data_IF_927152731308
#
_entry.id   IF_927152731308
#
_cell.length_a   1.000
_cell.length_b   1.000
_cell.length_c   1.000
_cell.angle_alpha   90.00
_cell.angle_beta   90.00
_cell.angle_gamma   90.00
#
_symmetry.space_group_name_H-M   'P 1'
#
loop_
_entity.id
_entity.type
_entity.pdbx_description
1 polymer ?
#
# COMPACT_ATOMS: atom_id res chain seq x y z
N UNK A 1 8.52 13.34 13.17
CA UNK A 1 7.61 12.71 13.22
C UNK A 1 6.47 12.88 12.66
N UNK A 2 5.58 12.14 12.56
CA UNK A 2 4.44 11.98 12.21
C UNK A 2 3.11 12.62 12.94
N UNK A 3 2.92 13.36 13.03
CA UNK A 3 1.79 14.64 14.00
C UNK A 3 0.28 13.65 13.54
N UNK A 4 -0.22 13.28 14.75
CA UNK A 4 -1.15 12.97 14.88
C UNK A 4 -2.40 13.57 14.18
N UNK A 5 -3.10 12.62 13.36
CA UNK A 5 -4.43 13.48 12.39
C UNK A 5 -5.32 14.22 12.97
N UNK A 6 -5.59 15.26 12.81
CA UNK A 6 -6.93 15.63 13.35
C UNK A 6 -8.00 14.86 12.68
N UNK A 7 -9.14 15.67 13.29
CA UNK A 7 -10.43 14.71 12.86
C UNK A 7 -10.61 15.94 11.85
N UNK A 8 -10.77 15.62 10.22
CA UNK A 8 -11.29 16.38 9.79
C UNK A 8 -12.60 17.56 9.84
N UNK A 9 -12.51 18.14 9.14
CA UNK A 9 -13.69 19.19 9.15
C UNK A 9 -14.85 18.79 8.58
N UNK A 10 -15.97 19.55 8.65
CA UNK A 10 -17.19 18.98 7.24
C UNK A 10 -16.39 19.86 6.09
N UNK A 11 -17.03 18.73 5.21
CA UNK A 11 -16.48 19.43 4.06
C UNK A 11 -17.15 20.69 3.40
N UNK A 12 -16.77 21.81 2.74
CA UNK A 12 -17.28 22.99 2.48
C UNK A 12 -17.58 22.24 1.04
N UNK A 13 -19.22 22.39 0.93
CA UNK A 13 -19.91 21.89 -0.47
C UNK A 13 -19.60 22.25 -1.50
N UNK A 14 -19.18 24.28 -1.54
CA UNK A 14 -18.87 24.66 -3.07
C UNK A 14 -17.34 24.13 -3.07
N UNK A 15 -16.55 23.97 -2.15
CA UNK A 15 -15.39 23.22 -2.82
C UNK A 15 -15.47 21.74 -3.78
N UNK A 16 -15.13 22.07 -4.81
CA UNK A 16 -14.73 20.70 -5.98
C UNK A 16 -14.29 19.14 -5.07
N UNK A 17 -15.15 18.10 -5.30
CA UNK A 17 -14.63 16.99 -4.75
C UNK A 17 -13.69 16.54 -5.96
N UNK A 18 -12.77 16.06 -5.16
CA UNK A 18 -11.64 15.48 -6.00
C UNK A 18 -12.26 13.56 -6.75
N UNK A 19 -12.50 14.20 -7.58
CA UNK A 19 -12.40 12.73 -8.50
C UNK A 19 -11.92 11.39 -7.79
N UNK A 20 -12.53 10.55 -8.12
CA UNK A 20 -11.52 9.34 -8.24
C UNK A 20 -11.12 9.24 -10.09
N UNK A 21 -9.62 9.56 -9.88
CA UNK A 21 -9.40 9.63 -11.30
C UNK A 21 -9.00 7.81 -11.84
N UNK A 22 -8.80 7.42 -13.21
CA UNK A 22 -8.76 6.51 -13.14
C UNK A 22 -7.13 5.62 -13.06
N UNK A 23 -7.58 4.27 -12.66
CA UNK A 23 -6.29 3.68 -12.76
C UNK A 23 -4.79 3.89 -13.46
N UNK A 24 -3.66 3.33 -13.19
CA UNK A 24 -2.80 3.24 -14.09
C UNK A 24 -3.07 2.38 -14.86
N UNK A 25 -2.65 2.53 -16.45
CA UNK A 25 -2.83 1.09 -17.02
C UNK A 25 -2.15 -0.16 -16.95
N UNK A 26 -2.52 -0.91 -17.65
CA UNK A 26 -2.49 -2.62 -17.56
C UNK A 26 -1.22 -3.02 -16.77
N UNK A 27 -1.21 -3.51 -16.11
CA UNK A 27 -0.26 -4.72 -15.94
C UNK A 27 0.47 -5.89 -16.16
N UNK A 28 1.50 -6.24 -16.53
CA UNK A 28 1.71 -7.51 -17.15
C UNK A 28 0.91 -8.72 -16.34
N UNK A 29 0.66 -9.74 -16.68
CA UNK A 29 0.30 -10.78 -16.32
C UNK A 29 1.56 -11.52 -14.97
N UNK A 30 3.02 -11.28 -14.99
CA UNK A 30 3.38 -11.51 -13.96
C UNK A 30 3.61 -10.67 -12.70
N UNK A 31 3.12 -9.77 -13.02
CA UNK A 31 3.16 -8.33 -12.35
C UNK A 31 1.67 -8.90 -11.55
N UNK A 32 0.98 -8.92 -11.55
CA UNK A 32 -0.46 -9.56 -11.18
C UNK A 32 -0.17 -10.58 -10.18
N UNK A 33 1.07 -11.52 -9.79
CA UNK A 33 1.23 -11.79 -8.55
C UNK A 33 1.96 -10.82 -7.40
N UNK A 34 2.11 -9.71 -7.31
CA UNK A 34 2.30 -8.90 -6.86
C UNK A 34 0.88 -8.05 -5.87
N UNK A 35 -0.03 -8.07 -6.68
CA UNK A 35 -1.80 -7.83 -6.49
C UNK A 35 -2.34 -8.85 -5.65
N UNK A 36 -2.04 -9.67 -5.96
CA UNK A 36 -2.60 -10.80 -5.16
C UNK A 36 -1.41 -10.98 -3.98
N UNK A 37 0.25 -10.79 -3.63
CA UNK A 37 0.49 -10.74 -2.36
C UNK A 37 -0.16 -9.43 -1.72
N UNK A 38 -0.73 -8.40 -2.35
CA UNK A 38 -0.47 -6.85 -1.55
C UNK A 38 -2.18 -7.41 -0.95
N UNK A 39 -3.00 -7.79 -1.73
CA UNK A 39 -4.41 -8.13 -1.44
C UNK A 39 -4.79 -9.23 0.23
N UNK A 40 -3.91 -9.81 0.27
CA UNK A 40 -3.46 -10.63 1.17
C UNK A 40 -2.83 -10.34 2.19
N UNK A 41 -2.45 -9.26 2.19
CA UNK A 41 -1.15 -7.96 3.07
C UNK A 41 -0.20 -8.82 3.17
N UNK A 42 0.22 -9.57 2.06
CA UNK A 42 1.86 -10.48 2.54
C UNK A 42 2.32 -10.02 1.54
N UNK A 43 4.19 -9.72 2.21
CA UNK A 43 4.93 -9.16 1.64
C UNK A 43 5.74 -10.10 0.48
N UNK A 44 5.48 -10.11 -0.47
CA UNK A 44 5.93 -11.95 -1.30
C UNK A 44 6.82 -11.20 -2.77
N UNK A 45 7.46 -11.85 -3.12
CA UNK A 45 8.40 -11.78 -4.31
C UNK A 45 8.45 -12.49 -4.92
N UNK A 46 9.17 -12.59 -5.97
CA UNK A 46 9.58 -13.72 -6.78
C UNK A 46 10.95 -14.30 -6.21
N UNK A 47 10.29 -15.87 -5.81
CA UNK A 47 11.98 -16.88 -5.22
C UNK A 47 12.05 -17.78 -6.65
N UNK A 48 13.51 -17.73 -7.06
CA UNK A 48 13.67 -18.76 -8.02
C UNK A 48 14.15 -20.29 -7.31
N UNK A 49 12.97 -20.82 -7.79
CA UNK A 49 13.47 -22.23 -7.14
C UNK A 49 14.49 -23.46 -7.40
N UNK A 50 15.35 -23.07 -8.90
CA UNK A 50 16.67 -23.23 -9.09
C UNK A 50 17.68 -22.59 -8.67
N UNK A 51 17.76 -21.76 -8.26
CA UNK A 51 18.88 -20.69 -7.68
C UNK A 51 19.14 -20.15 -6.23
N UNK A 52 17.48 -19.80 -5.72
CA UNK A 52 17.37 -19.38 -4.70
C UNK A 52 17.17 -17.71 -4.82
N UNK A 53 17.64 -17.07 -6.01
CA UNK A 53 17.38 -15.30 -6.28
C UNK A 53 15.98 -14.96 -5.94
N UNK A 54 15.97 -14.05 -4.93
CA UNK A 54 14.87 -13.02 -5.50
C UNK A 54 15.15 -12.15 -5.74
N UNK A 55 13.69 -11.50 -6.42
CA UNK A 55 13.39 -10.82 -7.60
C UNK A 55 12.27 -9.79 -8.01
N UNK A 56 13.28 -8.35 -8.12
CA UNK A 56 12.33 -7.38 -8.30
C UNK A 56 12.91 -6.60 -9.34
N UNK A 57 12.37 -5.79 -10.16
CA UNK A 57 10.43 -6.17 -10.45
C UNK A 57 10.37 -7.43 -10.98
N UNK A 58 9.06 -7.87 -10.92
CA UNK A 58 8.92 -9.13 -11.35
C UNK A 58 9.17 -9.56 -12.97
N UNK A 59 9.84 -10.89 -13.47
CA UNK A 59 10.32 -10.74 -14.70
C UNK A 59 9.90 -12.79 -15.19
N UNK A 60 9.34 -13.07 -16.15
CA UNK A 60 9.46 -14.44 -16.44
C UNK A 60 10.48 -15.08 -16.51
N UNK A 61 11.42 -15.09 -16.46
CA UNK A 61 12.65 -15.72 -16.32
C UNK A 61 13.81 -15.10 -15.27
N UNK A 62 14.28 -16.05 -14.52
CA UNK A 62 15.19 -15.39 -13.54
C UNK A 62 16.92 -15.19 -14.20
N UNK A 63 16.95 -13.55 -13.45
CA UNK A 63 18.14 -12.94 -14.10
C UNK A 63 19.34 -13.78 -14.21
N UNK A 64 19.30 -14.45 -13.02
CA UNK A 64 20.91 -15.29 -12.47
C UNK A 64 21.03 -16.41 -13.45
N UNK A 65 19.93 -16.88 -13.18
CA UNK A 65 19.83 -18.81 -13.96
C UNK A 65 18.94 -19.03 -15.03
N UNK A 66 18.69 -18.08 -15.69
CA UNK A 66 17.73 -18.27 -16.66
C UNK A 66 16.31 -19.45 -16.16
N UNK A 67 16.01 -19.84 -14.73
CA UNK A 67 15.15 -20.50 -14.67
C UNK A 67 13.70 -19.97 -14.91
N UNK A 68 12.70 -20.41 -15.54
CA UNK A 68 11.11 -19.92 -15.48
C UNK A 68 10.47 -20.53 -14.09
N UNK A 69 10.90 -20.67 -13.38
CA UNK A 69 9.89 -21.49 -11.91
C UNK A 69 10.19 -20.39 -11.23
N UNK A 70 9.49 -19.37 -11.26
CA UNK A 70 9.10 -17.81 -10.43
C UNK A 70 8.10 -18.01 -8.98
N UNK A 71 8.12 -18.79 -8.70
CA UNK A 71 6.88 -18.38 -7.69
C UNK A 71 6.80 -17.46 -6.52
N UNK A 72 5.88 -16.95 -6.25
CA UNK A 72 6.16 -15.57 -5.01
C UNK A 72 6.06 -16.66 -4.13
N UNK A 73 7.02 -15.91 -3.16
CA UNK A 73 6.48 -16.46 -1.57
C UNK A 73 7.02 -15.20 -0.83
N UNK A 74 6.62 -15.45 0.19
CA UNK A 74 7.28 -14.19 1.49
C UNK A 74 8.74 -14.46 1.94
N UNK A 75 9.23 -12.93 1.97
CA UNK A 75 10.19 -12.72 2.16
C UNK A 75 10.35 -11.83 3.00
N UNK A 76 11.72 -11.55 4.04
CA UNK A 76 12.14 -10.56 5.16
C UNK A 76 11.91 -9.17 4.36
N UNK A 77 10.78 -8.36 4.88
CA UNK A 77 10.82 -6.95 3.79
C UNK A 77 11.50 -6.43 4.97
N UNK A 78 12.79 -6.36 5.14
CA UNK A 78 14.12 -5.88 6.03
C UNK A 78 14.99 -5.10 5.27
N UNK A 79 15.41 -3.71 5.16
CA UNK A 79 16.00 -2.90 4.73
C UNK A 79 16.56 -1.75 4.91
N UNK A 80 17.27 -0.99 3.80
CA UNK A 80 18.04 0.02 4.09
C UNK A 80 17.80 0.72 2.82
N UNK A 81 16.78 2.44 3.28
CA UNK A 81 17.04 3.10 2.24
C UNK A 81 17.85 3.72 1.97
N UNK A 82 18.20 3.39 0.76
CA UNK A 82 19.72 4.09 -0.06
C UNK A 82 19.62 5.59 -0.65
N UNK A 83 18.27 6.13 -1.09
CA UNK A 83 18.26 7.23 -2.21
C UNK A 83 17.01 7.83 -1.76
N UNK A 84 16.51 8.78 -1.41
CA UNK A 84 15.29 9.12 -1.50
C UNK A 84 15.34 10.78 -2.87
N UNK A 85 13.67 10.78 -3.06
CA UNK A 85 13.15 11.93 -3.93
C UNK A 85 11.91 11.95 -3.25
N UNK A 86 11.68 13.44 -4.10
CA UNK A 86 10.65 14.12 -3.81
C UNK A 86 9.35 14.30 -5.35
N UNK A 87 8.49 13.98 -5.81
CA UNK A 87 8.02 13.87 -7.22
C UNK A 87 7.31 15.37 -6.89
N UNK A 88 7.26 15.89 -7.19
CA UNK A 88 6.83 17.30 -6.85
C UNK A 88 5.81 17.83 -8.39
N UNK A 89 5.82 17.51 -9.47
CA UNK A 89 4.92 17.73 -10.71
C UNK A 89 5.01 16.18 -11.16
N UNK A 90 3.58 15.43 -11.72
CA UNK A 90 3.15 14.44 -12.30
C UNK A 90 2.51 14.61 -13.65
N UNK A 91 2.96 13.81 -15.13
CA UNK A 91 2.19 14.26 -16.15
C UNK A 91 0.93 12.97 -16.20
N UNK A 92 1.07 12.07 -15.13
CA UNK A 92 0.08 11.26 -14.70
C UNK A 92 -1.00 11.84 -13.68
N UNK A 93 -2.42 11.62 -14.36
CA UNK A 93 -3.23 12.22 -14.14
C UNK A 93 -3.83 11.44 -12.39
N UNK A 94 -3.85 10.06 -12.60
CA UNK A 94 -4.14 9.48 -11.32
C UNK A 94 -2.79 10.05 -10.37
N UNK A 95 -1.80 10.20 -10.27
CA UNK A 95 -0.87 10.84 -9.67
C UNK A 95 -0.83 12.20 -9.49
N UNK A 96 -1.28 13.03 -9.91
CA UNK A 96 -1.07 14.86 -10.40
C UNK A 96 -1.90 15.40 -9.43
N UNK A 97 -3.34 14.76 -8.65
CA UNK A 97 -3.86 15.12 -7.68
C UNK A 97 -2.94 14.95 -5.99
N UNK A 98 -1.87 14.11 -6.06
CA UNK A 98 -1.47 13.44 -4.90
C UNK A 98 -0.25 14.47 -4.79
N UNK A 99 0.88 15.19 -5.28
CA UNK A 99 1.83 15.47 -5.52
C UNK A 99 1.63 16.57 -4.34
N UNK A 100 2.73 17.08 -3.74
CA UNK A 100 3.82 16.16 -3.87
C UNK A 100 3.83 15.02 -3.06
N UNK A 101 4.96 13.71 -3.41
CA UNK A 101 5.08 12.66 -2.62
C UNK A 101 6.74 11.88 -2.53
N UNK A 102 6.67 11.66 -1.72
CA UNK A 102 8.25 11.21 -1.68
C UNK A 102 8.26 9.53 -2.12
N UNK A 103 9.35 9.32 -2.99
CA UNK A 103 10.03 8.46 -3.48
C UNK A 103 11.33 7.81 -2.61
N UNK A 104 11.70 6.37 -2.75
CA UNK A 104 12.73 6.35 -2.42
C UNK A 104 13.50 4.78 -2.99
N UNK A 105 14.33 4.04 -3.10
CA UNK A 105 15.14 3.15 -3.21
C UNK A 105 15.73 2.68 -2.13
N UNK A 106 15.04 0.88 -1.73
CA UNK A 106 15.34 0.31 -0.95
C UNK A 106 16.33 -1.08 -1.30
N UNK A 107 17.51 -0.67 -0.27
CA UNK A 107 18.19 -1.89 -0.51
C UNK A 107 17.70 -3.06 0.68
N UNK A 108 16.93 -4.41 -0.29
CA UNK A 108 16.62 -5.83 1.12
C UNK A 108 18.13 -6.43 1.29
N UNK A 109 17.97 -6.79 2.45
CA UNK A 109 18.44 -7.17 3.07
C UNK A 109 18.96 -9.09 2.29
N UNK A 110 17.34 -8.99 1.63
CA UNK A 110 16.92 -10.52 0.63
C UNK A 110 17.86 -10.28 -0.70
N UNK A 111 18.03 -8.77 -0.87
CA UNK A 111 19.12 -8.87 -2.26
C UNK A 111 18.19 -7.97 -2.76
N UNK A 112 17.41 -7.87 -3.13
CA UNK A 112 16.58 -6.64 -3.98
C UNK A 112 16.94 -5.20 -4.17
N UNK A 113 16.75 -4.18 -4.59
CA UNK A 113 16.47 -2.85 -4.59
C UNK A 113 14.90 -2.81 -5.09
N UNK A 114 14.13 -1.81 -4.69
CA UNK A 114 12.99 -1.88 -4.61
C UNK A 114 12.60 -0.35 -4.51
N UNK A 115 12.04 -0.07 -5.77
CA UNK A 115 11.17 1.34 -5.45
C UNK A 115 10.34 1.41 -4.81
N UNK A 116 10.20 2.35 -3.93
CA UNK A 116 8.64 2.31 -2.29
C UNK A 116 8.38 3.94 -2.56
N UNK A 117 7.39 4.27 -1.82
CA UNK A 117 6.72 5.12 -1.13
C UNK A 117 7.31 5.12 0.20
N UNK A 118 7.79 6.61 -0.05
CA UNK A 118 8.40 6.76 1.75
C UNK A 118 7.31 7.18 2.77
N UNK A 119 7.32 6.61 3.67
CA UNK A 119 6.67 7.46 4.98
C UNK A 119 7.42 8.73 5.41
N UNK A 120 6.58 9.67 6.10
CA UNK A 120 7.38 10.95 5.82
C UNK A 120 8.41 10.88 7.21
N UNK A 121 8.31 10.19 8.04
CA UNK A 121 9.15 9.45 8.97
C UNK A 121 10.43 8.50 8.44
N UNK A 122 10.48 8.17 7.39
CA UNK A 122 11.78 7.59 6.94
C UNK A 122 12.82 8.46 6.21
N UNK A 123 14.07 8.09 6.96
CA UNK A 123 15.15 8.87 6.71
C UNK A 123 16.21 8.45 5.68
N UNK A 124 16.96 8.53 5.02
CA UNK A 124 17.91 8.40 3.56
C UNK A 124 18.64 7.38 4.60
N UNK A 125 19.45 6.58 4.36
CA UNK A 125 20.72 6.01 5.42
C UNK A 125 20.32 5.18 6.61
N UNK A 126 18.68 4.87 7.07
CA UNK A 126 17.91 4.73 8.04
C UNK A 126 17.86 2.68 7.42
N UNK A 127 16.93 2.19 8.67
CA UNK A 127 16.26 0.75 8.60
C UNK A 127 15.16 1.28 8.48
N UNK A 128 14.71 0.50 7.68
CA UNK A 128 13.30 0.76 7.11
C UNK A 128 12.20 -0.62 6.89
N UNK A 129 11.31 -1.01 7.15
CA UNK A 129 10.34 -2.16 7.07
C UNK A 129 9.36 -1.92 5.73
N UNK A 130 9.56 -2.84 4.65
CA UNK A 130 8.50 -2.88 3.16
C UNK A 130 7.73 -3.14 4.11
N UNK A 131 6.38 -2.69 2.99
CA UNK A 131 4.79 -3.05 3.17
C UNK A 131 4.57 -2.99 1.56
N UNK A 132 3.81 -4.46 1.29
CA UNK A 132 3.07 -4.40 -0.32
C UNK A 132 1.82 -4.13 0.53
N UNK A 133 0.94 -3.09 -0.53
CA UNK A 133 -0.36 -2.99 0.03
C UNK A 133 -1.05 -2.41 -1.46
N UNK A 134 -2.66 -2.66 -1.44
CA UNK A 134 -3.43 -2.17 -2.27
C UNK A 134 -3.91 -0.56 -2.50
N UNK A 135 -2.86 0.34 -3.30
CA UNK A 135 -3.62 1.58 -3.41
C UNK A 135 -4.89 1.68 -3.76
N UNK A 136 -5.68 2.86 -3.66
CA UNK A 136 -7.36 3.27 -3.61
C UNK A 136 -7.10 3.03 -4.94
N UNK A 137 -6.46 2.38 -5.91
CA UNK A 137 -7.03 1.99 -7.36
C UNK A 137 -6.71 0.47 -7.39
N UNK A 138 -6.19 0.11 -6.22
CA UNK A 138 -6.51 -1.17 -6.31
C UNK A 138 -4.92 -1.80 -7.29
N UNK A 139 -3.95 -1.35 -7.29
CA UNK A 139 -2.41 -1.51 -7.40
C UNK A 139 -2.09 -1.96 -6.52
N UNK A 140 -0.95 -2.92 -6.48
CA UNK A 140 0.28 -2.99 -5.40
C UNK A 140 0.94 -1.68 -5.41
N UNK A 141 1.19 -1.31 -4.43
CA UNK A 141 2.50 -0.15 -3.95
C UNK A 141 3.12 -0.90 -2.81
N UNK A 142 4.62 -0.41 -3.08
CA UNK A 142 5.47 -0.86 -1.95
C UNK A 142 5.72 0.71 -1.06
N UNK A 143 5.62 0.61 0.02
CA UNK A 143 5.74 1.55 1.07
C UNK A 143 6.63 0.97 1.91
N UNK A 144 8.10 2.19 2.39
CA UNK A 144 8.99 2.01 3.14
C UNK A 144 8.49 2.66 4.37
N UNK A 145 8.40 2.07 5.61
CA UNK A 145 8.06 2.47 6.57
C UNK A 145 9.17 2.37 7.86
N UNK A 146 9.33 3.59 8.54
CA UNK A 146 10.27 3.85 9.15
C UNK A 146 10.94 2.38 10.54
N UNK A 147 11.98 1.75 10.70
CA UNK A 147 12.21 0.69 11.47
C UNK A 147 13.16 1.46 12.71
N UNK A 148 12.39 1.57 14.30
CA UNK A 148 11.29 0.99 14.65
C UNK A 148 10.21 1.60 14.27
N UNK A 149 9.11 1.00 14.66
CA UNK A 149 7.62 1.95 14.17
C UNK A 149 7.74 3.37 14.93
N UNK A 150 7.35 4.42 14.28
CA UNK A 150 7.30 5.56 14.80
C UNK A 150 5.68 6.16 15.66
N UNK A 151 5.24 6.73 16.89
CA UNK A 151 4.20 6.87 17.03
C UNK A 151 3.55 7.61 16.06
N UNK A 152 2.00 7.31 16.11
CA UNK A 152 0.87 7.89 14.66
C UNK A 152 1.69 7.83 13.15
N UNK A 153 2.27 6.43 12.99
CA UNK A 153 2.90 6.28 11.30
C UNK A 153 1.86 5.90 10.92
N UNK A 154 0.79 5.81 11.17
CA UNK A 154 -0.75 5.52 10.18
C UNK A 154 -1.38 6.94 9.56
N UNK A 155 -0.93 7.86 10.44
CA UNK A 155 -1.56 8.96 10.07
C UNK A 155 -0.44 10.07 9.28
N UNK A 156 0.17 9.25 8.66
CA UNK A 156 1.16 10.02 7.55
C UNK A 156 0.75 9.96 6.26
N UNK A 157 0.67 11.21 5.48
CA UNK A 157 -0.26 12.31 4.53
C UNK A 157 0.00 11.06 3.19
N UNK A 158 1.01 10.93 2.97
CA UNK A 158 1.09 10.51 1.57
C UNK A 158 0.31 8.65 2.14
N UNK A 159 0.96 7.74 2.80
CA UNK A 159 0.35 7.10 3.41
C UNK A 159 -1.03 6.67 3.37
N UNK A 160 -1.26 7.59 3.92
CA UNK A 160 -3.64 7.78 3.62
C UNK A 160 -4.01 8.11 2.62
N UNK A 161 -3.26 9.23 1.97
CA UNK A 161 -3.66 8.88 0.22
C UNK A 161 -3.47 8.02 -0.45
N UNK A 162 -2.34 6.87 -0.51
CA UNK A 162 -2.41 6.09 -1.47
C UNK A 162 -3.52 4.69 -0.76
N UNK A 163 -3.31 4.86 0.59
CA UNK A 163 -4.31 3.23 0.99
C UNK A 163 -5.68 4.06 1.45
N UNK A 164 -6.28 2.64 2.43
CA UNK A 164 -7.45 2.77 2.49
C UNK A 164 -7.87 2.81 4.10
N UNK A 165 -6.71 3.06 4.59
CA UNK A 165 -6.84 3.27 6.46
C UNK A 165 -7.94 3.97 6.83
N UNK A 166 -8.83 3.55 7.60
CA UNK A 166 -10.49 3.57 8.18
C UNK A 166 -10.41 4.91 9.25
N UNK A 167 -9.17 5.51 9.93
CA UNK A 167 -9.36 6.51 10.80
C UNK A 167 -10.13 7.78 10.04
N UNK A 168 -11.07 8.26 11.03
CA UNK A 168 -12.00 8.99 11.06
C UNK A 168 -12.95 9.08 9.28
N UNK A 169 -12.37 7.80 8.82
CA UNK A 169 -13.18 7.44 7.79
C UNK A 169 -15.15 7.25 8.17
N UNK A 170 -16.19 7.04 7.00
CA UNK A 170 -17.13 6.41 6.83
C UNK A 170 -16.75 4.89 6.30
N UNK A 171 -17.40 4.17 6.78
CA UNK A 171 -16.86 2.73 6.19
C UNK A 171 -18.60 2.64 5.90
N UNK A 172 -18.30 1.62 4.71
CA UNK A 172 -20.14 0.78 4.19
C UNK A 172 -19.45 -0.46 4.37
N UNK A 173 -20.14 -1.21 5.22
CA UNK A 173 -20.62 -2.76 5.17
C UNK A 173 -21.66 -3.29 4.77
N UNK A 174 -21.64 -3.68 3.74
CA UNK A 174 -22.15 -4.15 2.45
C UNK A 174 -23.50 -5.73 3.41
N UNK A 175 -23.05 -6.59 4.11
CA UNK A 175 -24.13 -7.37 4.43
C UNK A 175 -23.10 -7.97 6.16
N UNK A 176 -23.58 -7.31 6.90
CA UNK A 176 -23.10 -7.16 8.30
C UNK A 176 -23.86 -8.51 9.15
N UNK A 177 -24.78 -9.28 8.75
CA UNK A 177 -25.05 -10.68 8.72
C UNK A 177 -23.90 -11.37 8.98
N UNK A 178 -23.22 -11.22 8.20
CA UNK A 178 -22.26 -12.61 8.10
C UNK A 178 -21.27 -12.46 9.53
N UNK A 179 -20.11 -13.40 9.23
CA UNK A 179 -19.07 -13.77 10.29
C UNK A 179 -18.41 -12.91 10.04
N UNK A 180 -17.85 -12.73 8.61
CA UNK A 180 -16.74 -11.38 8.36
C UNK A 180 -17.18 -10.04 8.48
N UNK A 181 -18.85 -9.45 7.97
CA UNK A 181 -19.34 -8.37 8.29
C UNK A 181 -19.31 -8.02 9.47
N UNK A 182 -19.87 -8.80 10.74
CA UNK A 182 -19.37 -8.64 12.14
C UNK A 182 -18.14 -8.44 12.36
N UNK A 183 -16.68 -9.30 11.53
CA UNK A 183 -15.57 -8.98 12.17
C UNK A 183 -14.95 -7.61 11.40
N UNK A 184 -15.07 -7.34 10.30
CA UNK A 184 -15.56 -6.09 9.75
C UNK A 184 -15.96 -4.82 10.71
N UNK A 185 -17.31 -5.25 10.91
CA UNK A 185 -17.54 -3.89 11.78
C UNK A 185 -16.67 -3.42 13.16
N UNK A 186 -16.27 -4.58 13.91
CA UNK A 186 -15.57 -4.59 14.91
C UNK A 186 -13.99 -3.98 14.93
N UNK A 187 -13.64 -4.51 13.78
CA UNK A 187 -11.89 -4.54 13.75
C UNK A 187 -12.03 -2.54 13.00
N UNK A 188 -13.17 -2.32 12.22
CA UNK A 188 -12.99 -0.65 11.76
C UNK A 188 -13.12 0.39 12.67
N UNK A 189 -14.02 -0.04 13.79
CA UNK A 189 -14.88 0.49 15.22
C UNK A 189 -13.29 0.97 15.84
N UNK A 190 -12.71 -0.02 16.11
CA UNK A 190 -11.41 -0.40 17.06
C UNK A 190 -10.14 0.80 16.54
N UNK A 191 -10.04 0.39 14.66
CA UNK A 191 -9.00 1.22 13.45
C UNK A 191 -10.12 2.78 13.75
N UNK A 192 -10.88 3.18 14.81
CA UNK A 192 -11.29 4.77 14.82
C UNK A 192 -11.84 5.34 13.76
N UNK A 193 -12.53 4.50 12.99
CA UNK A 193 -13.85 4.69 11.97
C UNK A 193 -14.85 5.96 12.76
N UNK A 194 -15.07 6.82 11.90
CA UNK A 194 -16.03 8.00 12.21
C UNK A 194 -17.50 7.15 12.32
N UNK A 195 -18.15 6.73 11.70
CA UNK A 195 -19.09 5.94 11.27
C UNK A 195 -19.16 4.79 10.66
N UNK A 196 -19.85 3.88 10.81
CA UNK A 196 -19.67 2.79 10.23
C UNK A 196 -21.31 2.10 9.85
N UNK A 197 -21.74 2.52 8.74
CA UNK A 197 -22.70 1.97 8.20
C UNK A 197 -22.90 0.51 8.01
N UNK A 198 -23.73 -0.26 8.79
CA UNK A 198 -23.60 -1.95 8.60
C UNK A 198 -25.08 -2.38 7.62
N UNK A 199 -24.95 -2.65 6.44
CA UNK A 199 -26.18 -3.17 5.69
C UNK A 199 -26.30 -5.05 6.51
N UNK A 200 -27.82 -5.08 5.83
CA UNK A 200 -28.56 -6.33 5.69
C UNK A 200 -28.56 -6.70 4.49
N UNK A 201 -27.70 -7.99 3.47
CA UNK A 201 -27.97 -7.87 2.53
C UNK A 201 -29.15 -9.18 2.39
N UNK A 202 -30.56 -8.49 2.98
CA UNK A 202 -31.23 -9.42 2.74
C UNK A 202 -31.84 -9.14 0.78
N UNK A 203 -32.13 -10.35 0.45
CA UNK A 203 -33.06 -10.13 -1.28
C UNK A 203 -33.89 -9.64 -1.12
N UNK A 204 -34.26 -8.59 -1.64
CA UNK A 204 -35.37 -7.55 -2.07
C UNK A 204 -36.44 -8.54 -2.27
N UNK A 205 -37.70 -8.87 -1.27
CA UNK A 205 -38.68 -9.61 -1.76
C UNK A 205 -39.87 -8.94 -2.66
#
# INVERSE_FOLDING_TARGET
MTEPLARPKRKNPLRKTRAPLAPQGVRSRTAQGLTAAAAEGRFALQVCEECGSVIYPPRDACPACLSVRLPYRDVEPAGTLVAETTVRVSPDTYFRERVPWRLGTVKLDVGPLIVAHLHGDALEGARVRLSLQLDKSGAPVVFALPDPPTPNMQDDPQLREMTCDPKFRRVLITDGRNAVGQAMAKAFAVAGASILFVGIADPWK
#
